data_IF_834963572321
#
_entry.id   IF_834963572321
#
_cell.length_a   1.000
_cell.length_b   1.000
_cell.length_c   1.000
_cell.angle_alpha   90.00
_cell.angle_beta   90.00
_cell.angle_gamma   90.00
#
_symmetry.space_group_name_H-M   'P 1'
#
loop_
_entity.id
_entity.type
_entity.pdbx_description
1 polymer ?
#
# COMPACT_ATOMS: atom_id res chain seq x y z
N UNK A 1 7.67 -23.99 -55.26
CA UNK A 1 6.67 -25.07 -55.42
C UNK A 1 5.63 -24.51 -54.50
N UNK A 2 4.74 -23.97 -53.99
CA UNK A 2 3.56 -23.20 -54.84
C UNK A 2 3.12 -22.31 -54.05
N UNK A 3 3.86 -20.85 -53.88
CA UNK A 3 3.10 -19.68 -54.49
C UNK A 3 1.69 -19.69 -54.69
N UNK A 4 1.14 -18.52 -54.55
CA UNK A 4 0.11 -17.73 -54.70
C UNK A 4 -1.78 -18.51 -54.81
N UNK A 5 -2.32 -17.70 -53.98
CA UNK A 5 -3.48 -17.34 -54.50
C UNK A 5 -4.36 -16.50 -53.19
N UNK A 6 -4.90 -15.66 -52.73
CA UNK A 6 -5.42 -14.36 -53.66
C UNK A 6 -5.69 -13.10 -52.97
N UNK A 7 -4.95 -12.08 -54.10
CA UNK A 7 -6.00 -10.53 -54.27
C UNK A 7 -6.72 -11.09 -55.01
N UNK A 8 -7.38 -10.21 -54.40
CA UNK A 8 -9.22 -9.74 -55.77
C UNK A 8 -10.49 -10.25 -55.36
N UNK A 9 -10.89 -8.72 -55.04
CA UNK A 9 -12.23 -8.55 -55.30
C UNK A 9 -12.44 -7.25 -55.09
N UNK A 10 -12.15 -5.89 -55.79
CA UNK A 10 -12.82 -5.19 -55.38
C UNK A 10 -13.77 -4.73 -56.67
N UNK A 11 -14.75 -3.94 -57.03
CA UNK A 11 -15.09 -3.95 -58.26
C UNK A 11 -16.40 -4.27 -58.68
N UNK A 12 -17.45 -3.29 -58.16
CA UNK A 12 -18.09 -3.08 -59.73
C UNK A 12 -19.65 -2.77 -58.87
N UNK A 13 -20.07 -1.41 -58.98
CA UNK A 13 -20.74 -0.83 -59.90
C UNK A 13 -21.88 -1.02 -60.14
N UNK A 14 -22.54 0.67 -60.25
CA UNK A 14 -23.49 1.31 -61.16
C UNK A 14 -25.37 0.85 -61.61
N UNK A 15 -25.80 1.81 -60.84
CA UNK A 15 -27.01 2.62 -61.71
C UNK A 15 -28.06 1.72 -61.85
N UNK A 16 -28.98 2.03 -62.09
CA UNK A 16 -30.04 2.51 -63.21
C UNK A 16 -31.68 3.52 -62.21
N UNK A 17 -31.77 4.45 -62.80
CA UNK A 17 -32.51 6.02 -62.59
C UNK A 17 -34.19 5.12 -63.31
N UNK A 18 -34.90 5.87 -62.61
CA UNK A 18 -36.17 6.51 -63.50
C UNK A 18 -37.27 6.02 -63.17
N UNK A 19 -38.36 6.86 -62.06
CA UNK A 19 -39.43 7.35 -62.91
C UNK A 19 -40.84 7.67 -62.11
N UNK A 20 -40.96 9.00 -61.87
CA UNK A 20 -42.16 9.96 -61.73
C UNK A 20 -43.17 9.42 -60.99
N UNK A 21 -43.49 10.94 -60.69
CA UNK A 21 -45.06 11.28 -60.79
C UNK A 21 -45.59 11.82 -58.84
N UNK A 22 -45.47 13.10 -58.61
CA UNK A 22 -46.43 13.82 -58.21
C UNK A 22 -47.54 13.15 -57.17
N UNK A 23 -47.78 13.45 -56.15
CA UNK A 23 -48.81 13.54 -55.50
C UNK A 23 -48.94 14.59 -54.19
N UNK A 24 -49.26 15.45 -53.94
CA UNK A 24 -49.19 16.49 -53.09
C UNK A 24 -50.13 16.11 -52.15
N UNK A 25 -49.79 16.37 -50.73
CA UNK A 25 -50.59 16.30 -49.81
C UNK A 25 -50.23 17.30 -48.57
N UNK A 26 -50.60 17.99 -48.57
CA UNK A 26 -50.59 19.21 -47.34
C UNK A 26 -50.57 18.16 -45.74
N UNK A 27 -49.87 17.81 -44.91
CA UNK A 27 -49.99 17.35 -44.00
C UNK A 27 -48.79 18.06 -43.04
N UNK A 28 -49.60 19.12 -42.05
CA UNK A 28 -49.00 19.93 -40.79
C UNK A 28 -48.44 18.89 -40.40
N UNK A 29 -46.83 19.60 -39.85
CA UNK A 29 -45.92 19.21 -38.94
C UNK A 29 -46.09 19.58 -37.43
N UNK A 30 -46.90 18.47 -36.61
CA UNK A 30 -46.85 18.87 -35.11
C UNK A 30 -45.37 18.47 -35.11
N UNK A 31 -45.34 19.80 -34.49
CA UNK A 31 -43.92 19.80 -33.82
C UNK A 31 -43.57 19.61 -32.11
N UNK A 32 -43.84 18.47 -31.65
CA UNK A 32 -43.64 17.74 -30.70
C UNK A 32 -41.89 18.24 -30.03
N UNK A 33 -42.17 19.15 -29.52
CA UNK A 33 -40.96 19.40 -28.83
C UNK A 33 -40.79 19.17 -27.51
N UNK A 34 -40.26 17.81 -27.75
CA UNK A 34 -39.83 16.71 -26.39
C UNK A 34 -38.55 17.39 -25.51
N UNK A 35 -39.34 18.30 -24.53
CA UNK A 35 -37.82 18.66 -23.60
C UNK A 35 -37.71 17.62 -22.86
N UNK A 36 -36.24 17.01 -23.23
CA UNK A 36 -35.25 16.24 -22.64
C UNK A 36 -35.01 16.90 -21.20
N UNK A 37 -35.82 16.70 -20.30
CA UNK A 37 -35.33 16.71 -18.77
C UNK A 37 -33.84 16.20 -18.73
N UNK A 38 -32.93 17.02 -18.89
CA UNK A 38 -31.10 17.08 -18.51
C UNK A 38 -31.63 16.88 -16.77
N UNK A 39 -31.70 15.71 -16.42
CA UNK A 39 -31.25 15.71 -15.18
C UNK A 39 -30.15 15.70 -14.81
N UNK A 40 -29.40 17.00 -14.56
CA UNK A 40 -28.50 17.30 -13.99
C UNK A 40 -27.89 16.60 -12.91
N UNK A 41 -27.66 15.34 -12.59
CA UNK A 41 -27.22 14.54 -11.84
C UNK A 41 -26.09 15.63 -10.83
N UNK A 42 -26.39 16.38 -9.77
CA UNK A 42 -25.22 17.01 -9.42
C UNK A 42 -24.72 15.97 -8.31
N UNK A 43 -23.02 15.93 -8.88
CA UNK A 43 -22.30 15.13 -8.11
C UNK A 43 -22.56 15.78 -6.81
N UNK A 44 -23.04 15.19 -5.42
CA UNK A 44 -22.58 15.70 -4.24
C UNK A 44 -21.60 16.13 -4.39
N UNK A 45 -21.40 17.57 -4.32
CA UNK A 45 -20.13 18.24 -3.57
C UNK A 45 -19.95 17.75 -2.58
N UNK A 46 -18.79 16.85 -2.28
CA UNK A 46 -18.83 16.54 -0.63
C UNK A 46 -18.15 17.62 -0.21
N UNK A 47 -19.14 17.29 1.10
CA UNK A 47 -19.54 18.31 2.28
C UNK A 47 -18.22 18.59 3.16
N UNK A 48 -17.67 19.37 3.31
CA UNK A 48 -16.91 19.66 4.66
C UNK A 48 -16.95 18.88 5.74
N UNK A 49 -16.10 18.40 7.01
CA UNK A 49 -16.35 18.02 8.35
C UNK A 49 -17.55 18.32 8.58
N UNK A 50 -18.20 17.16 9.44
CA UNK A 50 -19.40 17.54 9.96
C UNK A 50 -19.25 18.42 10.96
N UNK A 51 -20.39 19.93 11.07
CA UNK A 51 -20.61 20.73 12.27
C UNK A 51 -21.26 20.30 13.34
N UNK A 52 -21.22 21.10 14.74
CA UNK A 52 -21.79 20.64 15.73
C UNK A 52 -21.82 22.00 16.40
N UNK A 53 -22.90 21.81 17.67
CA UNK A 53 -22.69 22.99 18.76
C UNK A 53 -21.66 23.31 19.41
N UNK A 54 -21.41 22.54 20.22
CA UNK A 54 -20.15 21.92 21.46
C UNK A 54 -19.28 21.00 20.61
N UNK A 55 -18.01 21.09 21.37
CA UNK A 55 -16.56 20.31 21.24
C UNK A 55 -17.26 18.92 22.22
N UNK A 56 -18.26 18.91 22.87
CA UNK A 56 -18.82 17.91 23.21
C UNK A 56 -19.22 16.86 22.63
N UNK A 57 -20.17 17.56 21.67
CA UNK A 57 -21.08 16.58 20.87
C UNK A 57 -20.09 16.35 19.52
N UNK A 58 -19.09 16.80 19.41
CA UNK A 58 -17.92 15.82 18.50
C UNK A 58 -17.20 15.10 19.04
N UNK A 59 -16.77 14.87 20.49
CA UNK A 59 -16.29 13.82 20.89
C UNK A 59 -17.72 12.56 21.45
N UNK A 60 -18.17 13.18 21.69
CA UNK A 60 -19.67 12.44 21.78
C UNK A 60 -20.22 11.52 20.28
N UNK A 61 -19.99 12.16 19.09
CA UNK A 61 -20.21 11.74 17.71
C UNK A 61 -19.20 11.01 17.56
N UNK A 62 -17.41 11.09 17.87
CA UNK A 62 -16.65 10.24 17.46
C UNK A 62 -16.64 8.96 18.32
N UNK A 63 -17.09 8.83 19.57
CA UNK A 63 -17.26 7.76 20.26
C UNK A 63 -17.99 7.09 19.98
N UNK A 64 -19.47 7.22 19.66
CA UNK A 64 -20.25 6.69 19.15
C UNK A 64 -19.97 5.86 17.68
N UNK A 65 -19.48 7.02 16.77
CA UNK A 65 -19.47 6.01 15.56
C UNK A 65 -18.03 5.02 15.58
N UNK A 66 -16.74 5.28 16.66
CA UNK A 66 -16.08 4.40 16.91
C UNK A 66 -16.44 2.64 17.12
N UNK A 67 -17.41 2.76 18.07
CA UNK A 67 -18.06 1.54 18.75
C UNK A 67 -18.64 0.92 18.37
N UNK A 68 -19.17 1.97 17.39
CA UNK A 68 -20.61 1.11 16.26
C UNK A 68 -19.54 0.44 15.02
N UNK A 69 -18.66 0.85 15.06
CA UNK A 69 -17.67 0.52 13.79
C UNK A 69 -18.18 1.26 12.51
N UNK A 70 -19.06 2.32 12.52
CA UNK A 70 -19.37 3.05 11.61
C UNK A 70 -18.86 4.16 10.72
N UNK A 71 -17.73 3.21 9.65
CA UNK A 71 -16.60 3.90 8.66
C UNK A 71 -17.61 5.42 8.51
N UNK A 72 -18.97 5.03 7.66
CA UNK A 72 -19.53 6.22 7.34
C UNK A 72 -19.72 7.66 8.03
N UNK A 73 -19.66 7.41 8.97
CA UNK A 73 -20.34 8.90 10.05
C UNK A 73 -18.80 8.79 10.69
N UNK A 74 -17.56 8.07 10.42
CA UNK A 74 -16.46 8.49 10.96
C UNK A 74 -16.27 9.42 9.39
N UNK A 75 -16.21 9.02 7.99
CA UNK A 75 -16.02 9.65 7.21
C UNK A 75 -16.28 11.31 7.15
N UNK A 76 -17.58 10.86 7.49
CA UNK A 76 -18.62 12.45 7.83
C UNK A 76 -17.68 13.60 8.50
N UNK A 77 -17.02 12.81 9.99
CA UNK A 77 -17.04 13.57 11.07
C UNK A 77 -15.87 13.95 10.76
N UNK A 78 -14.76 13.50 9.84
CA UNK A 78 -13.34 13.91 9.53
C UNK A 78 -13.43 14.97 7.82
N UNK A 79 -14.51 14.51 6.92
CA UNK A 79 -14.31 15.30 6.04
C UNK A 79 -13.63 14.28 5.09
N UNK A 80 -13.87 15.00 3.67
CA UNK A 80 -13.19 14.63 2.29
C UNK A 80 -11.47 13.95 2.57
N UNK A 81 -11.01 14.80 3.15
CA UNK A 81 -9.14 14.90 3.69
C UNK A 81 -8.98 13.78 4.44
N UNK A 82 -9.72 13.03 5.30
CA UNK A 82 -9.76 11.89 5.94
C UNK A 82 -9.24 10.42 4.40
N UNK A 83 -9.97 10.63 3.46
CA UNK A 83 -10.16 9.61 2.48
C UNK A 83 -8.26 9.62 2.00
N UNK A 84 -7.65 10.94 1.86
CA UNK A 84 -6.86 11.41 1.16
C UNK A 84 -5.49 10.75 2.44
N UNK A 85 -5.95 9.70 3.47
CA UNK A 85 -5.07 10.14 5.02
C UNK A 85 -5.48 8.43 5.01
N UNK A 86 -6.14 7.84 4.30
CA UNK A 86 -6.80 6.36 4.23
C UNK A 86 -4.99 5.17 3.63
N UNK A 87 -4.35 4.27 5.03
CA UNK A 87 -3.54 3.76 4.23
C UNK A 87 -4.08 2.78 3.06
N UNK A 88 -2.95 3.13 2.22
CA UNK A 88 -3.02 2.53 0.85
C UNK A 88 -2.79 0.73 0.99
N UNK A 89 -2.43 0.37 2.28
CA UNK A 89 -2.48 -1.00 2.42
C UNK A 89 -4.00 -1.24 3.47
N UNK A 90 -4.73 -2.14 2.85
CA UNK A 90 -6.17 -2.79 3.37
C UNK A 90 -5.78 -3.42 4.99
N UNK A 91 -4.99 -3.97 5.08
CA UNK A 91 -4.57 -4.41 6.55
C UNK A 91 -4.30 -3.80 7.55
N UNK A 92 -2.98 -2.87 7.05
CA UNK A 92 -2.49 -1.20 7.69
C UNK A 92 -3.90 -0.80 8.56
N UNK A 93 -4.84 -0.35 7.38
CA UNK A 93 -6.18 -0.08 7.57
C UNK A 93 -7.43 -0.24 8.52
N UNK A 94 -7.45 -2.06 8.96
CA UNK A 94 -8.08 -2.42 9.64
C UNK A 94 -7.02 -2.85 11.14
N UNK A 95 -5.96 -2.66 10.96
CA UNK A 95 -5.02 -3.21 11.87
C UNK A 95 -5.25 -1.54 12.90
N UNK A 96 -4.62 -0.73 11.92
CA UNK A 96 -4.69 0.76 12.69
C UNK A 96 -6.35 1.37 13.05
N UNK A 97 -7.38 0.49 12.66
CA UNK A 97 -8.97 0.91 13.65
C UNK A 97 -8.73 0.40 14.65
N UNK A 98 -8.89 -1.31 14.19
CA UNK A 98 -9.05 -1.72 15.86
C UNK A 98 -7.86 -1.23 17.06
N UNK A 99 -6.61 -0.78 16.64
CA UNK A 99 -5.78 -0.09 17.44
C UNK A 99 -6.87 1.12 17.95
N UNK A 100 -7.24 1.86 17.52
CA UNK A 100 -7.62 3.49 17.85
C UNK A 100 -8.72 2.59 18.38
N UNK A 101 -9.69 2.16 18.02
CA UNK A 101 -10.92 1.73 18.73
C UNK A 101 -11.11 0.93 20.46
N UNK A 102 -9.88 0.26 20.12
CA UNK A 102 -9.28 0.11 21.54
C UNK A 102 -9.18 0.76 22.76
N UNK A 103 -8.64 1.88 22.29
CA UNK A 103 -7.97 3.06 22.85
C UNK A 103 -8.81 3.86 23.22
N UNK A 104 -9.98 4.22 22.17
CA UNK A 104 -11.48 5.10 22.77
C UNK A 104 -11.83 3.91 23.65
N UNK A 105 -12.30 2.94 23.69
CA UNK A 105 -12.81 1.99 24.85
C UNK A 105 -12.40 2.61 26.20
N UNK A 106 -10.88 2.16 26.12
CA UNK A 106 -10.07 2.78 27.39
C UNK A 106 -10.63 3.98 27.83
N UNK A 107 -10.82 4.99 27.01
CA UNK A 107 -11.26 6.42 27.56
C UNK A 107 -10.62 7.33 26.56
N UNK A 108 -11.76 8.88 26.34
CA UNK A 108 -11.11 10.11 25.59
C UNK A 108 -11.80 11.14 26.77
N UNK A 109 -10.46 11.42 26.61
CA UNK A 109 -10.79 12.87 27.39
C UNK A 109 -10.38 14.40 26.89
N UNK A 110 -11.56 15.61 26.71
CA UNK A 110 -11.58 16.07 25.60
C UNK A 110 -11.00 17.82 26.39
N UNK A 111 -9.73 17.90 25.84
CA UNK A 111 -9.02 19.37 26.91
C UNK A 111 -9.14 20.44 25.64
N UNK A 112 -9.49 21.56 26.16
CA UNK A 112 -9.57 22.82 25.82
C UNK A 112 -8.06 23.15 25.65
N UNK A 113 -8.29 24.30 24.52
CA UNK A 113 -7.42 25.05 24.56
C UNK A 113 -7.53 26.76 23.97
N UNK A 114 -8.02 26.97 25.26
CA UNK A 114 -9.61 28.65 25.16
C UNK A 114 -10.58 28.38 24.31
N UNK A 115 -11.39 29.23 23.85
CA UNK A 115 -12.56 29.13 23.62
C UNK A 115 -13.03 28.91 21.75
N UNK A 116 -11.94 28.78 21.50
CA UNK A 116 -12.25 28.35 19.94
C UNK A 116 -11.19 27.16 19.19
N UNK A 117 -10.94 26.29 20.34
CA UNK A 117 -10.12 25.11 20.44
C UNK A 117 -10.29 24.03 21.30
N UNK A 118 -9.79 22.92 21.00
CA UNK A 118 -9.26 21.88 21.53
C UNK A 118 -8.86 20.60 20.92
N UNK A 119 -8.56 19.31 21.79
CA UNK A 119 -7.62 18.19 21.18
C UNK A 119 -8.05 16.97 22.29
N UNK A 120 -8.54 16.04 21.78
CA UNK A 120 -8.58 14.52 21.89
C UNK A 120 -7.63 14.07 22.73
N UNK A 121 -7.12 13.32 24.11
CA UNK A 121 -6.24 12.44 24.67
C UNK A 121 -7.36 11.11 24.79
N UNK A 122 -6.51 10.31 24.31
CA UNK A 122 -7.33 8.71 23.90
C UNK A 122 -6.29 7.76 25.13
N UNK A 123 -6.95 7.08 25.85
CA UNK A 123 -6.73 5.28 25.93
C UNK A 123 -6.05 6.32 27.80
N UNK A 124 -5.25 4.95 28.14
CA UNK A 124 -4.54 4.98 29.46
C UNK A 124 -3.38 5.79 29.39
N UNK A 125 -2.63 5.56 28.34
CA UNK A 125 -1.44 5.97 28.05
C UNK A 125 -1.51 7.33 27.57
N UNK A 126 -2.72 7.97 27.54
CA UNK A 126 -2.85 9.68 27.06
C UNK A 126 -2.29 10.37 25.95
N UNK A 127 -2.87 9.41 25.13
CA UNK A 127 -2.48 9.10 23.70
C UNK A 127 -2.78 10.53 22.80
N UNK A 128 -2.06 11.56 22.62
CA UNK A 128 -2.55 12.90 22.07
C UNK A 128 -3.35 12.24 20.44
N UNK A 129 -4.85 12.63 20.24
CA UNK A 129 -4.72 12.58 19.16
C UNK A 129 -4.71 13.63 18.03
N UNK A 130 -4.49 13.42 16.95
CA UNK A 130 -3.80 14.32 16.14
C UNK A 130 -4.48 15.42 15.23
N UNK A 131 -5.57 14.86 15.43
CA UNK A 131 -6.84 16.37 14.52
C UNK A 131 -7.56 16.93 15.88
N UNK A 132 -7.21 17.75 15.44
CA UNK A 132 -7.60 18.70 16.76
C UNK A 132 -9.59 19.27 16.46
N UNK A 133 -9.55 19.77 17.18
CA UNK A 133 -11.35 20.05 16.70
C UNK A 133 -11.28 21.55 17.29
N UNK A 134 -11.91 22.43 16.02
CA UNK A 134 -11.76 23.83 16.24
C UNK A 134 -13.27 24.54 16.06
N UNK A 135 -13.55 25.68 16.89
CA UNK A 135 -14.64 26.10 16.41
C UNK A 135 -14.61 27.39 15.32
N UNK A 136 -15.07 27.08 14.13
CA UNK A 136 -15.37 28.16 12.73
C UNK A 136 -17.04 28.48 12.54
N UNK A 137 -17.20 29.57 12.41
CA UNK A 137 -18.58 30.20 12.30
C UNK A 137 -19.35 29.81 13.33
N UNK A 138 -19.10 30.03 14.17
CA UNK A 138 -19.86 29.71 15.38
C UNK A 138 -20.29 27.92 16.02
N UNK A 139 -19.42 27.32 14.85
CA UNK A 139 -19.74 25.53 14.87
C UNK A 139 -18.59 25.15 15.57
N UNK A 140 -18.45 23.60 16.21
CA UNK A 140 -17.21 22.83 16.48
C UNK A 140 -17.46 22.04 15.36
N UNK A 141 -16.12 21.27 14.62
CA UNK A 141 -15.65 20.48 14.29
C UNK A 141 -14.31 19.82 13.82
N UNK A 142 -14.06 18.54 13.71
CA UNK A 142 -12.44 18.02 13.06
C UNK A 142 -11.58 19.18 12.34
N UNK A 143 -10.75 19.42 12.55
CA UNK A 143 -9.49 20.25 11.33
C UNK A 143 -8.88 18.87 10.86
N UNK A 144 -9.50 18.13 9.96
CA UNK A 144 -8.56 17.18 9.36
C UNK A 144 -7.30 17.83 8.81
N UNK A 145 -7.44 18.83 8.36
CA UNK A 145 -6.39 19.32 7.67
C UNK A 145 -5.17 19.48 8.27
N UNK A 146 -5.38 20.07 9.24
CA UNK A 146 -4.18 20.39 10.24
C UNK A 146 -3.84 19.53 11.19
N UNK A 147 -4.72 18.22 11.05
CA UNK A 147 -3.61 16.83 11.70
C UNK A 147 -3.04 16.19 10.66
N UNK A 148 -3.29 16.44 9.35
CA UNK A 148 -2.70 15.85 7.94
C UNK A 148 -1.30 15.43 8.29
N UNK A 149 -0.58 16.27 9.00
CA UNK A 149 1.38 16.18 8.74
C UNK A 149 1.25 15.48 10.03
N UNK A 150 0.75 14.95 11.06
CA UNK A 150 1.12 14.52 12.04
C UNK A 150 0.92 12.93 12.00
N UNK A 151 -0.41 12.85 11.71
CA UNK A 151 -1.05 11.57 10.93
C UNK A 151 -0.33 10.89 10.00
N UNK A 152 0.34 11.47 9.11
CA UNK A 152 1.68 11.27 8.05
C UNK A 152 2.93 10.95 8.75
N UNK A 153 3.21 11.63 9.53
CA UNK A 153 4.48 11.32 9.76
C UNK A 153 4.58 10.15 11.05
N UNK A 154 3.63 10.31 11.56
CA UNK A 154 3.49 9.11 12.72
C UNK A 154 3.19 7.56 11.60
N UNK A 155 2.89 7.63 10.21
CA UNK A 155 2.40 6.49 9.86
C UNK A 155 3.87 6.05 9.12
N UNK A 156 4.62 6.86 8.50
CA UNK A 156 5.41 7.25 7.95
C UNK A 156 7.10 6.39 8.66
N UNK A 157 6.94 7.04 10.08
CA UNK A 157 7.64 6.41 10.96
C UNK A 157 7.32 5.19 11.35
N UNK A 158 6.28 4.53 11.50
CA UNK A 158 6.21 3.46 11.43
C UNK A 158 6.21 2.28 10.71
N UNK A 159 5.89 2.87 9.84
CA UNK A 159 6.09 2.02 8.27
C UNK A 159 7.68 1.49 8.10
N UNK A 160 8.48 2.65 8.02
CA UNK A 160 10.07 2.32 8.07
C UNK A 160 10.34 1.76 9.05
N UNK A 161 10.00 1.58 10.38
CA UNK A 161 10.73 1.10 11.23
C UNK A 161 10.40 -0.70 10.79
N UNK A 162 9.43 -0.98 10.83
CA UNK A 162 8.98 -2.50 10.46
C UNK A 162 9.48 -2.48 9.16
N UNK A 163 9.87 -1.67 8.01
CA UNK A 163 10.82 -1.76 6.90
C UNK A 163 12.09 -2.54 7.40
N UNK A 164 12.61 -1.67 8.30
CA UNK A 164 14.25 -2.23 8.70
C UNK A 164 14.13 -3.35 9.67
N UNK A 165 12.88 -3.90 10.30
CA UNK A 165 12.79 -5.02 11.24
C UNK A 165 12.91 -6.28 10.34
N UNK A 166 11.54 -5.77 9.14
CA UNK A 166 11.90 -7.14 8.07
C UNK A 166 13.06 -7.10 7.31
N UNK A 167 13.83 -6.16 7.36
CA UNK A 167 15.33 -5.72 6.15
C UNK A 167 16.18 -6.91 7.10
N UNK A 168 16.02 -6.56 8.43
CA UNK A 168 17.35 -7.54 9.44
C UNK A 168 16.82 -9.30 9.23
N UNK A 169 15.14 -9.62 9.68
CA UNK A 169 14.61 -10.91 9.33
C UNK A 169 15.01 -11.63 8.49
N UNK A 170 15.21 -10.85 7.35
CA UNK A 170 15.10 -11.37 6.22
C UNK A 170 17.14 -11.43 6.16
N UNK A 171 17.52 -10.64 6.65
CA UNK A 171 19.16 -11.43 6.71
C UNK A 171 19.69 -12.63 7.86
N UNK A 172 18.47 -12.51 8.87
CA UNK A 172 18.47 -13.70 9.62
C UNK A 172 18.17 -14.69 8.73
N UNK A 173 16.34 -14.90 8.31
CA UNK A 173 16.24 -16.07 7.49
C UNK A 173 17.13 -16.24 6.27
N UNK A 174 18.05 -15.75 5.89
CA UNK A 174 18.84 -15.76 4.91
C UNK A 174 20.13 -16.87 5.32
N UNK A 175 20.31 -16.54 6.66
CA UNK A 175 21.64 -17.23 7.21
C UNK A 175 21.37 -18.75 8.08
N UNK A 176 20.14 -19.01 8.67
CA UNK A 176 19.13 -19.59 8.86
C UNK A 176 18.84 -20.65 7.81
N UNK A 177 18.25 -20.64 6.78
CA UNK A 177 18.07 -20.89 5.34
C UNK A 177 19.54 -21.89 5.07
N UNK A 178 20.57 -21.04 4.99
CA UNK A 178 21.99 -21.76 4.94
C UNK A 178 22.76 -22.53 5.80
N UNK A 179 22.30 -22.22 6.51
CA UNK A 179 22.86 -23.12 7.73
C UNK A 179 21.80 -24.65 7.80
N UNK A 180 20.53 -24.71 6.99
CA UNK A 180 20.04 -25.61 6.88
C UNK A 180 20.39 -26.84 5.77
N UNK A 181 21.43 -26.39 5.11
CA UNK A 181 22.37 -27.19 4.25
C UNK A 181 22.59 -28.51 5.12
N UNK A 182 22.62 -30.08 4.97
CA UNK A 182 22.93 -30.67 5.70
C UNK A 182 24.25 -31.04 5.47
N UNK A 183 25.91 -31.16 6.26
CA UNK A 183 26.82 -31.05 5.86
C UNK A 183 27.67 -32.11 4.94
N UNK A 184 26.59 -33.32 5.31
CA UNK A 184 26.93 -34.75 4.35
C UNK A 184 26.05 -34.64 3.60
N UNK A 185 25.07 -33.96 2.84
CA UNK A 185 24.69 -33.83 2.21
C UNK A 185 24.94 -33.38 0.51
N UNK A 186 24.45 -34.04 -1.11
CA UNK A 186 24.93 -33.94 -2.28
C UNK A 186 24.59 -32.08 -2.51
N UNK A 187 24.24 -31.26 -1.72
CA UNK A 187 23.88 -29.55 -1.73
C UNK A 187 24.57 -29.29 -1.43
N UNK A 188 25.22 -28.30 -2.32
CA UNK A 188 25.83 -27.52 -1.93
C UNK A 188 24.72 -25.85 -1.12
N UNK A 189 25.79 -25.48 0.15
CA UNK A 189 25.25 -24.72 0.85
C UNK A 189 24.52 -23.64 0.20
N UNK A 190 23.55 -22.61 -0.05
CA UNK A 190 22.56 -21.49 -0.53
C UNK A 190 21.84 -20.49 -0.18
N UNK A 191 21.65 -19.58 -0.35
CA UNK A 191 20.58 -18.53 0.34
C UNK A 191 19.77 -18.79 -1.04
N UNK A 192 18.27 -18.66 0.17
CA UNK A 192 17.11 -18.96 -0.69
C UNK A 192 17.05 -17.65 -1.56
N UNK A 193 16.26 -18.21 -3.31
CA UNK A 193 16.34 -16.65 -4.34
C UNK A 193 14.61 -16.79 -4.22
N UNK A 194 13.87 -16.70 -3.04
CA UNK A 194 12.65 -16.73 -2.90
C UNK A 194 12.28 -16.13 -1.68
N UNK A 195 11.23 -15.41 -1.35
CA UNK A 195 10.54 -14.94 -0.13
C UNK A 195 9.95 -16.54 0.14
N UNK A 196 9.01 -16.79 -0.38
CA UNK A 196 8.30 -18.14 -0.10
C UNK A 196 8.43 -19.06 -0.77
N UNK A 197 8.28 -20.40 -1.11
CA UNK A 197 8.70 -21.53 -1.64
C UNK A 197 7.55 -21.78 -2.68
N UNK A 198 8.02 -22.32 -3.71
CA UNK A 198 6.92 -23.09 -4.37
C UNK A 198 6.01 -23.99 -3.63
N UNK A 199 4.80 -24.06 -3.91
CA UNK A 199 3.92 -25.28 -3.52
C UNK A 199 4.87 -26.55 -3.15
N UNK A 200 5.06 -27.58 -2.25
CA UNK A 200 5.62 -28.89 -1.89
C UNK A 200 7.16 -28.64 -2.22
N UNK A 201 7.96 -27.45 -2.25
CA UNK A 201 9.35 -27.25 -2.36
C UNK A 201 9.36 -26.45 -1.14
N UNK A 202 11.23 -26.30 -0.68
CA UNK A 202 11.61 -25.74 -0.07
C UNK A 202 13.13 -24.54 -0.82
N UNK A 203 12.41 -24.04 -1.63
CA UNK A 203 13.08 -23.29 -2.24
C UNK A 203 13.60 -21.83 -2.31
N UNK A 204 12.88 -21.11 -1.21
CA UNK A 204 12.24 -20.07 -0.68
C UNK A 204 12.19 -19.94 1.32
N UNK A 205 12.06 -18.82 1.47
CA UNK A 205 12.50 -18.42 3.13
C UNK A 205 11.54 -18.83 4.06
N UNK A 206 10.27 -19.38 2.97
CA UNK A 206 8.82 -19.52 3.55
C UNK A 206 8.36 -20.65 3.37
N UNK A 207 7.78 -21.19 4.26
CA UNK A 207 6.92 -23.24 3.55
C UNK A 207 5.89 -23.31 4.94
N UNK A 208 4.91 -23.75 4.10
CA UNK A 208 4.03 -24.07 5.20
C UNK A 208 4.46 -25.66 5.84
N UNK A 209 4.76 -25.67 7.58
CA UNK A 209 5.21 -26.80 8.03
C UNK A 209 4.32 -27.36 8.71
N UNK A 210 4.19 -28.74 9.07
CA UNK A 210 3.29 -29.53 9.82
C UNK A 210 3.65 -29.28 11.38
N UNK A 211 2.54 -29.62 12.09
CA UNK A 211 2.90 -29.88 13.71
C UNK A 211 4.10 -30.78 14.13
N UNK A 212 5.42 -30.54 14.51
CA UNK A 212 6.75 -31.16 14.83
C UNK A 212 7.66 -30.58 14.23
N UNK A 213 7.63 -30.61 12.73
CA UNK A 213 8.57 -29.93 11.72
C UNK A 213 8.88 -28.71 11.93
N UNK A 214 10.71 -29.02 11.81
CA UNK A 214 11.01 -27.67 12.39
C UNK A 214 10.48 -26.10 11.46
N UNK A 215 10.08 -24.98 11.85
CA UNK A 215 9.83 -24.02 11.46
C UNK A 215 10.59 -23.42 9.71
N UNK A 216 9.95 -22.96 9.17
CA UNK A 216 11.01 -22.26 8.11
C UNK A 216 11.29 -21.07 8.72
N UNK A 217 13.02 -20.19 8.00
CA UNK A 217 13.17 -19.66 8.70
C UNK A 217 12.59 -18.06 8.51
N UNK A 218 11.58 -17.96 7.67
CA UNK A 218 10.46 -16.68 8.04
C UNK A 218 9.44 -16.91 8.50
N UNK A 219 9.66 -18.41 9.16
CA UNK A 219 8.01 -18.47 10.21
C UNK A 219 7.07 -17.87 10.89
N UNK A 220 8.27 -17.40 11.82
CA UNK A 220 7.73 -16.72 12.66
C UNK A 220 7.04 -15.22 12.33
N UNK A 221 7.55 -14.47 11.25
CA UNK A 221 7.45 -13.06 10.72
C UNK A 221 5.95 -13.74 10.04
N UNK A 222 5.89 -14.67 9.20
CA UNK A 222 4.83 -14.76 8.48
C UNK A 222 3.90 -15.07 9.07
N UNK A 223 4.54 -16.41 10.36
CA UNK A 223 2.89 -16.21 11.39
C UNK A 223 1.79 -15.06 12.15
N UNK A 224 2.87 -14.03 12.85
CA UNK A 224 2.70 -12.81 12.83
C UNK A 224 1.88 -11.82 11.75
N UNK A 225 2.51 -11.86 10.58
CA UNK A 225 1.73 -11.58 9.12
C UNK A 225 0.24 -12.00 9.43
N UNK A 226 0.29 -13.23 9.23
CA UNK A 226 -1.07 -13.76 9.04
C UNK A 226 -1.87 -13.70 10.28
N UNK A 227 -1.59 -13.35 12.04
CA UNK A 227 -2.61 -12.94 13.03
C UNK A 227 -3.09 -11.18 12.58
N UNK A 228 -2.26 -10.44 11.97
CA UNK A 228 -2.40 -9.26 11.54
C UNK A 228 -3.62 -9.29 10.16
N UNK A 229 -3.25 -10.22 9.87
CA UNK A 229 -4.52 -10.80 8.48
C UNK A 229 -4.27 -10.45 6.88
N UNK A 230 -2.88 -10.47 6.99
CA UNK A 230 -2.07 -10.45 5.27
C UNK A 230 -1.84 -11.37 4.75
N UNK A 231 -2.27 -12.68 5.48
CA UNK A 231 -2.43 -14.15 4.72
C UNK A 231 -3.85 -14.40 3.98
N UNK A 232 -4.46 -13.76 4.83
CA UNK A 232 -6.21 -14.15 4.41
C UNK A 232 -6.36 -14.05 3.35
N UNK A 233 -6.16 -12.39 2.07
CA UNK A 233 -5.72 -11.93 0.89
C UNK A 233 -5.57 -12.64 0.13
N UNK A 234 -4.60 -13.22 0.03
CA UNK A 234 -3.97 -14.06 -0.99
C UNK A 234 -4.78 -14.55 -1.97
N UNK A 235 -5.78 -15.78 -1.50
CA UNK A 235 -7.05 -16.19 -1.71
C UNK A 235 -7.48 -15.49 -2.88
N UNK A 236 -8.14 -14.65 -2.62
CA UNK A 236 -8.55 -13.80 -3.65
C UNK A 236 -8.24 -13.77 -5.11
N UNK A 237 -7.15 -14.32 -5.38
CA UNK A 237 -6.90 -14.06 -7.23
C UNK A 237 -6.26 -12.91 -7.65
N UNK A 238 -5.57 -12.35 -7.14
CA UNK A 238 -4.85 -10.74 -7.12
C UNK A 238 -3.16 -11.08 -7.37
N UNK A 239 -3.08 -11.46 -8.97
CA UNK A 239 -2.01 -10.97 -9.48
C UNK A 239 -0.55 -10.24 -8.98
N UNK A 240 -0.88 -9.50 -8.18
CA UNK A 240 0.00 -8.54 -7.29
C UNK A 240 0.54 -8.78 -6.21
N UNK A 241 1.38 -8.44 -5.82
CA UNK A 241 2.54 -8.43 -4.56
C UNK A 241 1.62 -7.38 -4.07
N UNK A 242 1.41 -7.24 -2.86
CA UNK A 242 0.52 -6.28 -2.05
C UNK A 242 1.63 -5.63 -1.34
N UNK A 243 1.93 -4.75 -0.71
CA UNK A 243 2.91 -4.32 0.30
C UNK A 243 2.50 -4.73 1.52
N UNK A 244 3.57 -5.14 2.24
CA UNK A 244 4.23 -5.15 3.70
C UNK A 244 3.72 -3.89 4.61
N UNK A 245 3.36 -3.67 5.80
CA UNK A 245 3.60 -2.21 6.68
C UNK A 245 3.91 -1.38 5.17
N UNK A 246 3.14 -1.29 4.68
CA UNK A 246 3.47 0.27 3.53
C UNK A 246 4.33 -0.54 2.78
N UNK A 247 5.08 -1.48 2.55
CA UNK A 247 5.99 -1.58 1.78
C UNK A 247 6.05 -2.66 1.00
N UNK A 248 6.68 -2.54 -0.30
CA UNK A 248 7.61 -3.85 -1.11
C UNK A 248 8.66 -4.28 -0.75
N UNK A 249 8.88 -5.37 -0.98
CA UNK A 249 9.93 -5.95 -0.92
C UNK A 249 10.45 -7.13 -2.21
N UNK A 250 11.95 -6.58 -2.59
CA UNK A 250 12.81 -7.43 -3.35
C UNK A 250 13.95 -7.93 -3.27
N UNK A 251 13.98 -9.12 -3.46
CA UNK A 251 15.49 -9.59 -3.06
C UNK A 251 16.13 -9.53 -4.98
N UNK A 252 17.74 -8.84 -4.34
CA UNK A 252 18.31 -8.43 -5.33
C UNK A 252 19.66 -9.68 -5.17
N UNK A 253 20.61 -9.76 -6.32
CA UNK A 253 20.69 -11.47 -6.53
C UNK A 253 22.46 -10.66 -7.20
N UNK A 254 22.45 -9.60 -6.95
CA UNK A 254 23.85 -8.77 -7.07
C UNK A 254 24.33 -7.91 -6.67
N UNK A 255 25.76 -7.52 -6.00
CA UNK A 255 25.31 -6.36 -5.99
C UNK A 255 26.71 -5.52 -6.76
N UNK A 256 26.79 -4.24 -6.88
CA UNK A 256 27.60 -2.96 -7.59
C UNK A 256 28.85 -2.55 -6.75
N UNK A 257 29.47 -1.61 -7.65
CA UNK A 257 31.12 -1.38 -7.45
C UNK A 257 31.23 -0.77 -6.19
N UNK A 258 30.21 0.14 -5.57
CA UNK A 258 30.00 0.80 -4.35
C UNK A 258 29.81 -0.25 -3.00
N UNK A 259 29.60 -1.02 -3.57
CA UNK A 259 29.38 -2.27 -2.22
C UNK A 259 30.45 -2.41 -1.94
N UNK A 260 30.95 -2.91 -0.56
CA UNK A 260 31.97 -3.69 0.23
C UNK A 260 32.42 -4.87 -0.65
N UNK A 261 33.69 -5.53 -1.34
CA UNK A 261 33.76 -6.28 -2.11
C UNK A 261 33.88 -5.89 -3.41
N UNK A 262 33.63 -5.00 -3.99
CA UNK A 262 33.60 -4.52 -5.21
C UNK A 262 32.14 -5.05 -6.27
N UNK A 263 32.03 -5.15 -7.30
CA UNK A 263 31.12 -5.46 -8.55
C UNK A 263 30.81 -7.04 -8.35
N UNK A 264 30.22 -7.73 -8.01
CA UNK A 264 30.22 -9.34 -8.73
C UNK A 264 28.69 -10.25 -8.71
N UNK A 265 27.81 -10.85 -9.22
CA UNK A 265 26.84 -11.94 -9.52
C UNK A 265 26.97 -12.60 -8.04
N UNK A 266 25.62 -12.53 -7.16
CA UNK A 266 25.65 -13.29 -5.82
C UNK A 266 25.20 -14.70 -6.37
N UNK A 267 24.67 -15.29 -7.65
CA UNK A 267 23.96 -16.26 -8.49
C UNK A 267 25.71 -17.12 -9.47
N UNK A 268 25.91 -18.43 -9.13
CA UNK A 268 26.86 -19.17 -9.18
C UNK A 268 26.53 -20.37 -9.90
N UNK A 269 26.27 -20.75 -10.71
CA UNK A 269 25.50 -21.98 -11.40
C UNK A 269 24.18 -22.24 -10.96
N UNK A 270 23.65 -21.67 -11.02
CA UNK A 270 22.10 -21.26 -10.84
C UNK A 270 22.02 -21.06 -9.35
N UNK A 271 23.01 -21.29 -8.62
CA UNK A 271 22.36 -20.73 -7.04
C UNK A 271 23.67 -19.83 -6.42
N UNK A 272 22.02 -19.15 -5.44
CA UNK A 272 22.66 -18.16 -4.62
C UNK A 272 23.71 -18.43 -4.04
N UNK A 273 24.94 -18.99 -3.64
CA UNK A 273 26.44 -18.68 -3.11
C UNK A 273 27.07 -17.92 -2.37
N UNK A 274 26.97 -16.46 -2.99
CA UNK A 274 28.27 -15.57 -3.01
C UNK A 274 27.60 -14.91 -2.05
N UNK A 275 26.53 -14.55 -2.27
CA UNK A 275 25.92 -13.75 -0.82
C UNK A 275 24.54 -13.61 -1.26
N UNK A 276 23.76 -12.53 -0.35
CA UNK A 276 22.11 -11.97 -0.84
C UNK A 276 22.09 -10.59 -0.74
N UNK A 277 21.07 -10.01 -0.65
CA UNK A 277 20.69 -8.36 -0.82
C UNK A 277 19.01 -8.68 -1.34
N UNK A 278 18.63 -7.36 -0.08
CA UNK A 278 17.00 -6.92 -0.61
C UNK A 278 16.95 -5.26 -0.60
N UNK A 279 15.70 -5.06 -1.09
CA UNK A 279 15.34 -3.76 -1.43
C UNK A 279 14.10 -3.52 -0.77
N UNK A 280 14.30 -2.69 -0.01
CA UNK A 280 12.24 -2.32 0.79
C UNK A 280 12.16 -0.93 0.36
N UNK A 281 10.98 -0.91 -0.18
CA UNK A 281 10.52 0.52 -0.75
C UNK A 281 8.79 0.63 -0.71
N UNK A 282 8.62 2.16 -0.32
CA UNK A 282 7.47 2.51 0.43
C UNK A 282 6.45 1.99 -1.13
N UNK A 283 5.34 1.92 -0.84
CA UNK A 283 3.89 1.53 -2.02
C UNK A 283 3.69 3.16 -2.71
N UNK A 284 3.71 4.01 -1.60
CA UNK A 284 3.57 5.32 -2.25
C UNK A 284 4.24 6.64 -1.04
N UNK A 285 4.89 6.99 -1.60
CA UNK A 285 6.29 7.71 -1.69
C UNK A 285 5.23 9.15 -0.83
N UNK A 286 5.72 9.21 0.38
CA UNK A 286 5.20 11.01 0.99
C UNK A 286 3.62 9.97 1.80
N UNK A 287 3.34 9.21 2.04
CA UNK A 287 2.07 8.11 2.50
C UNK A 287 2.39 7.40 3.39
N UNK A 288 3.01 6.11 2.64
CA UNK A 288 3.09 5.17 3.17
C UNK A 288 4.96 5.11 3.86
N UNK A 289 5.57 5.54 3.40
CA UNK A 289 7.40 6.03 3.36
C UNK A 289 7.62 6.41 3.06
N UNK A 290 9.37 7.30 3.27
CA UNK A 290 9.90 8.34 2.39
C UNK A 290 10.87 7.88 1.72
N UNK A 291 11.80 6.38 3.34
CA UNK A 291 12.90 6.19 2.83
C UNK A 291 12.53 4.74 1.99
N UNK A 292 14.19 4.56 1.15
CA UNK A 292 14.20 3.27 0.36
C UNK A 292 15.01 2.61 1.19
N UNK A 293 15.21 1.48 1.25
CA UNK A 293 16.19 0.55 2.60
C UNK A 293 17.02 -0.63 1.51
N UNK A 294 18.02 -0.81 1.28
CA UNK A 294 18.87 -2.01 1.07
C UNK A 294 19.40 -2.49 1.82
N UNK A 295 19.90 -3.69 1.89
CA UNK A 295 20.76 -4.26 2.79
C UNK A 295 21.01 -5.69 2.24
N UNK A 296 22.17 -6.34 2.66
CA UNK A 296 22.96 -7.22 2.46
C UNK A 296 23.90 -7.99 3.48
N UNK A 297 24.12 -9.10 3.23
CA UNK A 297 24.59 -10.58 3.94
C UNK A 297 25.28 -9.68 4.94
N UNK A 298 25.79 -8.73 5.16
CA UNK A 298 26.61 -7.67 6.24
C UNK A 298 25.62 -7.40 7.38
N UNK A 299 24.43 -7.38 6.90
CA UNK A 299 23.12 -7.15 8.16
C UNK A 299 23.19 -5.30 8.32
N UNK A 300 24.20 -4.34 7.47
CA UNK A 300 23.93 -3.08 7.09
C UNK A 300 22.86 -2.72 6.33
N UNK A 301 21.60 -2.48 7.49
CA UNK A 301 20.50 -1.37 6.47
C UNK A 301 21.07 0.08 6.00
N UNK A 302 21.16 0.42 5.12
CA UNK A 302 21.63 1.82 4.26
C UNK A 302 19.91 2.57 3.62
N UNK A 303 19.99 3.29 3.72
CA UNK A 303 18.47 4.39 3.49
C UNK A 303 18.68 5.02 2.33
N UNK A 304 17.63 5.74 1.81
CA UNK A 304 17.92 6.93 0.84
C UNK A 304 16.59 6.74 0.29
N UNK A 305 16.24 8.55 0.78
CA UNK A 305 15.16 9.17 0.34
C UNK A 305 14.99 9.51 -1.50
N UNK A 306 14.48 8.73 -2.00
CA UNK A 306 14.46 8.44 -3.96
C UNK A 306 13.59 9.50 -4.39
N UNK A 307 12.58 10.36 -3.63
CA UNK A 307 11.64 11.32 -4.20
C UNK A 307 10.20 10.53 -4.67
N UNK A 308 9.65 11.69 -5.38
CA UNK A 308 8.52 11.29 -5.93
C UNK A 308 7.80 9.94 -7.03
N UNK A 309 9.14 9.62 -7.56
CA UNK A 309 9.59 8.68 -8.08
C UNK A 309 9.97 7.42 -7.56
N UNK A 310 9.72 7.07 -6.09
CA UNK A 310 10.31 6.29 -6.01
C UNK A 310 9.98 4.62 -6.65
N UNK A 311 8.84 4.66 -7.02
CA UNK A 311 8.08 3.10 -7.30
C UNK A 311 8.71 3.04 -8.25
N UNK A 312 8.68 3.70 -9.28
CA UNK A 312 10.05 3.82 -10.93
C UNK A 312 11.34 3.28 -10.38
N UNK A 313 11.66 4.29 -9.92
CA UNK A 313 13.74 4.00 -9.51
C UNK A 313 13.46 2.69 -8.60
N UNK A 314 12.75 2.22 -7.53
CA UNK A 314 13.38 1.08 -6.86
C UNK A 314 13.09 -0.29 -7.66
N UNK A 315 11.79 -0.30 -8.56
CA UNK A 315 12.01 -1.01 -9.59
C UNK A 315 12.64 -1.84 -10.61
N UNK A 316 13.34 -0.38 -10.53
CA UNK A 316 14.55 -0.71 -11.45
C UNK A 316 16.32 -0.97 -11.26
N UNK A 317 15.81 -1.09 -9.42
CA UNK A 317 17.41 -1.34 -8.25
C UNK A 317 17.76 -2.88 -8.85
N UNK A 318 19.11 -3.28 -9.57
CA UNK A 318 19.37 -4.64 -9.74
C UNK A 318 20.34 -4.82 -8.87
N UNK A 319 20.73 -4.49 -8.20
CA UNK A 319 21.98 -4.49 -7.50
C UNK A 319 22.01 -3.87 -6.01
N UNK A 320 22.68 -4.19 -4.78
CA UNK A 320 22.89 -3.73 -3.56
C UNK A 320 24.11 -2.96 -4.03
N UNK A 321 23.96 -1.59 -4.10
CA UNK A 321 24.81 -0.78 -4.29
C UNK A 321 25.23 1.15 -3.29
N UNK A 322 25.31 1.28 -2.45
CA UNK A 322 25.10 1.82 -1.45
C UNK A 322 26.44 2.92 -2.02
N UNK A 323 26.19 3.83 -3.04
CA UNK A 323 27.23 4.93 -3.18
C UNK A 323 27.40 6.24 -2.02
N UNK A 324 28.03 7.33 -1.81
CA UNK A 324 28.13 7.87 -0.89
C UNK A 324 26.32 8.62 -0.53
N UNK A 325 25.21 8.52 -1.58
CA UNK A 325 23.89 8.78 -0.92
C UNK A 325 23.01 8.34 -0.43
N UNK A 326 23.65 6.93 -0.36
CA UNK A 326 23.09 6.12 0.65
C UNK A 326 23.86 6.35 2.40
N UNK A 327 22.80 6.75 3.36
CA UNK A 327 23.44 6.64 4.49
C UNK A 327 22.70 5.56 5.50
N UNK A 328 23.91 5.08 6.47
CA UNK A 328 23.15 4.07 7.54
C UNK A 328 21.56 4.15 8.31
N UNK A 329 20.80 3.44 8.26
CA UNK A 329 19.03 3.70 8.65
C UNK A 329 19.32 3.10 10.61
N UNK A 330 19.37 4.51 11.56
CA UNK A 330 19.70 4.25 12.66
C UNK A 330 18.13 3.93 13.24
N UNK A 331 18.37 3.13 13.97
CA UNK A 331 16.90 3.04 15.04
C UNK A 331 16.95 4.02 16.15
N UNK A 332 15.94 5.01 15.55
CA UNK A 332 15.88 5.60 16.65
C UNK A 332 14.60 5.57 17.83
#
# INVERSE_FOLDING_TARGET
MDLERNRDMMKNRHNIVSGCKSFYLLAFPFLILTMFAVSSFAVPLESGPKVFSSSDEVLQNLVIAVQAKDHAALKALFGPVARELEPVDPVDQSVEFEHFARRVAEGVELVKDGDEKAHLVIGAKKWPFPVPIVKKNGNWHFDTEAGREEILTRRIGHNELHAIKTSRAYVEAQREYYAMAEPDGEQVPKYAQRMISAPGHRDGLYWQTKPGEKESPLGPLVAKAKEEGYMQIRKEGGNGTRPFHGYYFKILKRQGKHAPGGKYNYIINSNMVAGFALVAYPANWGSSGVMTFIVNQRGRVYQKNLGPKTAEIARKIRSFNPDLSWKLATEQ
#
